data_IF_046046782673
#
_entry.id   IF_046046782673
#
_cell.length_a   1.000
_cell.length_b   1.000
_cell.length_c   1.000
_cell.angle_alpha   90.00
_cell.angle_beta   90.00
_cell.angle_gamma   90.00
#
_symmetry.space_group_name_H-M   'P 1'
#
loop_
_entity.id
_entity.type
_entity.pdbx_description
1 polymer ?
#
# COMPACT_ATOMS: atom_id res chain seq x y z
N UNK A 1 -54.17 3.71 2.68
CA UNK A 1 -54.75 3.48 1.15
C UNK A 1 -53.99 2.89 0.53
N UNK A 2 -54.35 1.40 -0.37
CA UNK A 2 -53.37 0.36 -0.92
C UNK A 2 -52.56 0.86 -1.73
N UNK A 3 -51.72 0.10 -1.78
CA UNK A 3 -50.20 0.64 -2.79
C UNK A 3 -50.98 0.04 -4.09
N UNK A 4 -52.12 0.51 -4.46
CA UNK A 4 -52.81 -0.15 -5.64
C UNK A 4 -52.21 -1.54 -5.95
N UNK A 5 -52.59 -1.55 -4.65
CA UNK A 5 -52.26 -3.59 -4.52
C UNK A 5 -53.86 -4.57 -4.38
N UNK A 6 -54.27 -5.21 -4.89
CA UNK A 6 -55.73 -5.33 -4.22
C UNK A 6 -56.89 -5.42 -5.37
N UNK A 7 -57.82 -5.97 -4.92
CA UNK A 7 -59.30 -5.25 -5.90
C UNK A 7 -60.17 -3.88 -5.91
N UNK A 8 -60.51 -3.46 -6.78
CA UNK A 8 -61.07 -2.34 -7.16
C UNK A 8 -62.25 -2.18 -6.38
N UNK A 9 -63.00 -3.25 -6.65
CA UNK A 9 -64.30 -3.33 -5.41
C UNK A 9 -64.79 -4.82 -4.94
N UNK A 10 -65.08 -5.42 -3.84
CA UNK A 10 -65.22 -6.72 -3.36
C UNK A 10 -66.06 -7.46 -4.23
N UNK A 11 -67.26 -6.51 -4.51
CA UNK A 11 -68.58 -6.44 -5.22
C UNK A 11 -68.27 -7.47 -6.54
N UNK A 12 -69.13 -8.40 -6.77
CA UNK A 12 -68.59 -9.54 -7.67
C UNK A 12 -67.77 -10.44 -7.76
N UNK A 13 -66.60 -10.21 -7.00
CA UNK A 13 -65.34 -11.01 -6.69
C UNK A 13 -65.71 -12.52 -5.93
N UNK A 14 -67.10 -12.39 -5.65
CA UNK A 14 -67.53 -13.90 -4.90
C UNK A 14 -66.27 -13.92 -3.19
N UNK A 15 -65.53 -12.66 -3.09
CA UNK A 15 -64.42 -13.26 -1.88
C UNK A 15 -64.22 -11.80 -0.75
N UNK A 16 -63.88 -11.81 0.23
CA UNK A 16 -63.97 -10.56 1.15
C UNK A 16 -63.83 -9.48 0.59
N UNK A 17 -62.84 -9.70 -0.16
CA UNK A 17 -61.82 -8.49 -0.65
C UNK A 17 -60.48 -8.17 0.39
N UNK A 18 -60.56 -9.11 1.20
CA UNK A 18 -59.42 -9.04 2.25
C UNK A 18 -58.00 -8.94 1.64
N UNK A 19 -57.06 -8.36 1.83
CA UNK A 19 -55.89 -8.20 0.80
C UNK A 19 -54.78 -8.60 2.33
N UNK A 20 -54.29 -9.72 2.13
CA UNK A 20 -52.63 -10.10 2.72
C UNK A 20 -51.73 -9.71 2.07
N UNK A 21 -50.50 -9.23 3.11
CA UNK A 21 -48.71 -8.95 2.95
C UNK A 21 -48.19 -10.43 2.48
N UNK A 22 -47.87 -10.67 1.33
CA UNK A 22 -47.06 -11.66 1.22
C UNK A 22 -45.99 -12.18 2.10
N UNK A 23 -46.02 -12.77 3.23
CA UNK A 23 -44.68 -13.30 4.22
C UNK A 23 -43.45 -13.22 3.45
N UNK A 24 -43.25 -13.76 2.49
CA UNK A 24 -42.35 -14.61 1.48
C UNK A 24 -41.65 -12.98 0.60
N UNK A 25 -42.32 -12.30 1.32
CA UNK A 25 -41.43 -10.64 0.45
C UNK A 25 -40.61 -10.66 0.91
N UNK A 26 -39.17 -10.84 1.04
CA UNK A 26 -38.10 -10.18 1.44
C UNK A 26 -37.80 -9.19 0.76
N UNK A 27 -38.19 -7.81 2.12
CA UNK A 27 -37.89 -6.26 1.45
C UNK A 27 -36.37 -6.11 0.98
N UNK A 28 -35.90 -5.91 0.13
CA UNK A 28 -34.22 -5.47 0.05
C UNK A 28 -33.98 -4.66 1.26
N UNK A 29 -32.87 -5.30 2.17
CA UNK A 29 -32.13 -4.37 3.08
C UNK A 29 -31.91 -2.81 2.78
N UNK A 30 -32.29 -1.83 3.21
CA UNK A 30 -31.75 -0.75 2.69
C UNK A 30 -30.14 -0.84 3.00
N UNK A 31 -29.43 -0.85 1.81
CA UNK A 31 -27.83 -0.81 2.01
C UNK A 31 -27.81 0.73 2.38
N UNK A 32 -27.74 0.71 3.97
CA UNK A 32 -27.14 1.93 4.59
C UNK A 32 -25.46 2.04 4.47
N UNK A 33 -24.87 1.04 3.55
CA UNK A 33 -23.51 1.14 3.15
C UNK A 33 -23.32 1.40 1.42
N UNK A 34 -24.35 2.51 1.15
CA UNK A 34 -23.57 3.34 0.22
C UNK A 34 -22.99 4.59 0.85
N UNK A 35 -22.27 3.64 1.76
CA UNK A 35 -20.64 4.67 2.26
C UNK A 35 -19.41 4.87 0.98
N UNK A 36 -19.38 6.21 0.43
CA UNK A 36 -18.85 6.65 -0.90
C UNK A 36 -17.25 5.91 -0.14
N UNK A 37 -16.96 5.22 -1.67
CA UNK A 37 -15.38 4.84 -1.68
C UNK A 37 -14.18 5.61 -1.56
N UNK A 38 -14.81 6.73 -0.63
CA UNK A 38 -13.80 6.87 0.36
C UNK A 38 -13.09 5.63 0.89
N UNK A 39 -11.97 4.74 0.60
CA UNK A 39 -11.02 3.92 0.87
C UNK A 39 -10.31 5.63 1.34
N UNK A 40 -10.67 5.95 2.64
CA UNK A 40 -9.69 7.00 3.47
C UNK A 40 -8.76 5.99 3.59
N UNK A 41 -7.77 6.20 3.02
CA UNK A 41 -6.57 6.00 3.48
C UNK A 41 -6.38 5.27 5.19
N UNK A 42 -6.37 3.88 5.32
CA UNK A 42 -6.16 3.30 6.81
C UNK A 42 -5.05 4.00 7.75
N UNK A 43 -5.58 5.11 8.11
CA UNK A 43 -4.59 5.87 8.92
C UNK A 43 -4.66 5.21 10.21
N UNK A 44 -3.02 5.18 10.62
CA UNK A 44 -2.94 4.38 11.79
C UNK A 44 -3.17 5.63 13.15
N UNK A 45 -4.43 5.25 13.68
CA UNK A 45 -4.18 5.86 14.86
C UNK A 45 -3.05 6.31 15.34
N UNK A 46 -2.81 7.76 15.05
CA UNK A 46 -1.27 8.60 15.83
C UNK A 46 -1.73 8.56 17.34
N UNK A 47 -0.35 7.98 18.11
CA UNK A 47 -0.44 8.42 19.66
C UNK A 47 -0.45 9.97 20.05
N UNK A 48 -1.58 9.85 21.02
CA UNK A 48 -1.55 11.14 21.48
C UNK A 48 -0.29 11.42 22.28
N UNK A 49 0.56 12.54 21.74
CA UNK A 49 1.12 13.10 23.17
C UNK A 49 0.84 13.05 24.56
N UNK A 50 0.21 13.96 24.91
CA UNK A 50 -0.38 13.84 26.01
C UNK A 50 -0.68 12.63 26.89
N UNK A 51 -1.49 11.55 26.40
CA UNK A 51 -1.86 10.43 27.14
C UNK A 51 -0.08 9.97 27.58
N UNK A 52 0.60 9.60 26.19
CA UNK A 52 1.92 9.02 26.72
C UNK A 52 2.43 9.97 27.64
N UNK A 53 2.66 11.61 27.63
CA UNK A 53 2.80 11.86 29.03
C UNK A 53 2.30 11.88 30.39
N UNK A 54 1.26 11.81 30.43
CA UNK A 54 0.40 11.24 31.81
C UNK A 54 0.63 9.95 31.66
N UNK A 55 0.79 9.24 31.47
CA UNK A 55 1.18 7.22 31.82
C UNK A 55 2.79 8.16 32.43
N UNK A 56 3.57 8.28 31.60
CA UNK A 56 4.95 8.64 32.13
C UNK A 56 5.21 9.26 33.61
N UNK A 57 4.28 10.33 33.57
CA UNK A 57 3.75 10.80 34.95
C UNK A 57 3.19 10.24 36.29
N UNK A 58 2.65 9.28 35.43
CA UNK A 58 1.93 8.21 36.58
C UNK A 58 2.87 6.87 37.19
N UNK A 59 3.42 6.72 36.15
CA UNK A 59 4.83 5.93 36.16
C UNK A 59 5.77 6.37 37.62
N UNK A 60 5.76 7.53 37.24
CA UNK A 60 6.91 8.28 38.79
C UNK A 60 6.14 7.99 39.69
N UNK A 61 4.75 8.76 39.59
CA UNK A 61 3.52 8.40 41.09
C UNK A 61 3.63 7.63 41.73
N UNK A 62 3.69 6.09 40.69
CA UNK A 62 3.11 5.38 41.30
C UNK A 62 4.53 4.57 42.26
N UNK A 63 5.88 4.76 41.86
CA UNK A 63 6.87 4.44 42.34
C UNK A 63 6.83 5.08 43.83
N UNK A 64 6.96 6.94 43.39
CA UNK A 64 7.12 7.23 45.07
C UNK A 64 6.09 7.12 46.22
N UNK A 65 4.59 6.54 45.48
CA UNK A 65 3.68 5.90 46.17
C UNK A 65 3.81 4.87 46.79
N UNK A 66 4.55 4.04 46.26
CA UNK A 66 5.27 2.60 46.45
C UNK A 66 6.40 2.58 47.66
N UNK A 67 7.59 3.60 47.26
CA UNK A 67 8.34 4.33 48.65
C UNK A 67 7.20 4.73 49.69
N UNK A 68 6.65 5.71 50.00
CA UNK A 68 5.98 6.12 50.42
C UNK A 68 5.07 4.69 52.06
N UNK A 69 4.27 3.88 51.00
CA UNK A 69 4.03 2.92 51.70
C UNK A 69 4.67 1.99 52.19
N UNK A 70 6.18 2.17 51.90
CA UNK A 70 7.62 1.53 52.34
C UNK A 70 7.95 1.37 53.86
N UNK A 71 7.99 2.77 53.74
CA UNK A 71 8.52 4.11 54.50
C UNK A 71 7.31 4.05 55.70
N UNK A 72 6.24 4.03 55.63
CA UNK A 72 4.79 3.99 56.70
C UNK A 72 5.30 2.59 57.43
N UNK A 73 4.96 1.78 56.49
CA UNK A 73 5.11 0.04 56.83
C UNK A 73 6.49 -0.12 58.00
N UNK A 74 7.94 1.05 57.38
CA UNK A 74 8.75 0.89 58.84
C UNK A 74 8.55 1.77 59.83
N UNK A 75 7.67 2.80 59.73
CA UNK A 75 7.21 3.54 61.38
C UNK A 75 8.06 4.94 60.95
N UNK A 76 8.43 5.21 60.06
CA UNK A 76 9.10 6.41 59.97
C UNK A 76 8.76 7.83 59.83
N UNK A 77 9.33 8.61 60.64
CA UNK A 77 8.64 10.05 60.72
C UNK A 77 8.32 10.28 59.39
N UNK A 78 6.82 10.91 59.47
CA UNK A 78 6.15 11.86 58.00
C UNK A 78 7.43 12.87 57.30
N UNK A 79 8.02 13.64 58.26
CA UNK A 79 9.08 14.68 57.51
C UNK A 79 9.73 13.71 56.64
N UNK A 80 10.56 12.58 57.56
CA UNK A 80 11.70 11.88 56.53
C UNK A 80 11.14 11.37 55.28
N UNK A 81 9.89 11.09 55.22
CA UNK A 81 9.13 10.30 54.54
C UNK A 81 9.29 11.27 53.07
N UNK A 82 8.19 12.45 53.24
CA UNK A 82 8.05 13.32 52.48
C UNK A 82 9.77 14.21 51.48
N UNK A 83 10.75 14.13 52.13
CA UNK A 83 12.12 14.47 51.85
C UNK A 83 12.62 13.23 51.08
N UNK A 84 11.98 12.27 51.48
CA UNK A 84 12.30 10.77 50.61
C UNK A 84 11.62 10.65 49.31
N UNK A 85 10.33 11.11 49.32
CA UNK A 85 9.59 11.20 48.19
C UNK A 85 10.11 11.89 47.57
N UNK A 86 10.22 13.17 47.51
CA UNK A 86 10.55 14.20 46.91
C UNK A 86 12.05 14.51 45.97
N UNK A 87 13.08 13.57 46.65
CA UNK A 87 14.21 13.54 46.21
C UNK A 87 14.37 12.08 45.33
N UNK A 88 13.30 11.05 45.30
CA UNK A 88 13.08 10.10 44.38
C UNK A 88 12.00 10.92 43.43
N UNK A 89 11.07 11.40 43.12
CA UNK A 89 10.58 12.31 42.36
C UNK A 89 11.55 12.92 41.54
N UNK A 90 12.58 13.59 41.81
CA UNK A 90 12.96 14.42 41.50
C UNK A 90 14.11 13.29 40.64
N UNK A 91 14.65 12.41 40.70
CA UNK A 91 15.15 11.38 40.57
C UNK A 91 14.56 11.03 39.30
N UNK A 92 13.67 10.43 39.18
CA UNK A 92 12.60 9.60 38.41
C UNK A 92 12.39 10.71 37.29
N UNK A 93 12.01 11.81 37.62
CA UNK A 93 11.91 12.58 36.77
C UNK A 93 12.71 13.17 35.82
N UNK A 94 14.24 13.19 36.19
CA UNK A 94 15.18 13.66 35.44
C UNK A 94 15.47 12.27 34.59
N UNK A 95 15.75 11.01 35.43
CA UNK A 95 15.70 9.73 34.13
C UNK A 95 14.69 9.85 33.16
N UNK A 96 13.33 9.63 33.51
CA UNK A 96 12.43 10.19 32.65
C UNK A 96 12.75 11.16 31.24
N UNK A 97 12.96 11.96 31.46
CA UNK A 97 13.27 13.25 31.01
C UNK A 97 14.53 12.66 30.11
N UNK A 98 15.37 12.37 30.46
CA UNK A 98 16.91 11.87 29.83
C UNK A 98 16.44 10.40 28.82
N UNK A 99 15.57 9.74 29.15
CA UNK A 99 14.82 8.66 28.35
C UNK A 99 14.23 9.11 26.96
N UNK A 100 13.43 10.18 27.39
CA UNK A 100 12.76 10.88 25.73
C UNK A 100 14.04 11.25 24.99
N UNK A 101 14.99 12.45 25.91
CA UNK A 101 16.40 12.89 24.70
C UNK A 101 17.14 11.64 23.84
N UNK A 102 17.28 10.52 24.96
CA UNK A 102 18.33 9.44 24.31
C UNK A 102 16.56 8.68 23.52
N UNK A 103 16.62 9.15 22.23
CA UNK A 103 15.62 8.48 21.42
C UNK A 103 15.81 6.79 21.36
N UNK A 104 14.93 6.23 21.75
CA UNK A 104 14.60 4.84 22.35
C UNK A 104 15.93 3.91 21.10
N UNK A 105 17.55 4.03 21.44
CA UNK A 105 18.16 3.28 20.55
C UNK A 105 18.25 2.00 21.28
N UNK A 106 17.70 1.49 22.23
CA UNK A 106 17.90 0.45 22.88
C UNK A 106 17.34 -0.89 22.60
N UNK A 107 17.57 -1.65 21.61
CA UNK A 107 16.39 -3.17 20.97
C UNK A 107 16.22 -4.20 22.15
N UNK A 108 14.80 -3.71 22.20
CA UNK A 108 13.64 -4.31 22.80
C UNK A 108 12.75 -4.54 22.38
N UNK A 109 11.73 -5.20 21.46
CA UNK A 109 10.45 -4.79 20.69
C UNK A 109 9.75 -4.88 22.16
N UNK A 110 9.40 -3.95 22.62
CA UNK A 110 7.93 -3.63 23.67
C UNK A 110 7.05 -4.57 23.37
N UNK A 111 6.87 -4.76 22.19
CA UNK A 111 5.00 -5.06 21.96
C UNK A 111 4.63 -6.59 23.04
N UNK A 112 5.60 -6.79 22.68
CA UNK A 112 5.16 -8.73 23.60
C UNK A 112 4.98 -8.45 25.62
N UNK A 113 5.81 -6.58 26.05
CA UNK A 113 5.38 -6.55 27.27
C UNK A 113 4.46 -5.63 27.54
N UNK A 114 3.99 -4.45 26.49
CA UNK A 114 2.76 -3.53 26.99
C UNK A 114 1.29 -4.65 26.95
N UNK A 115 0.72 -4.10 27.89
CA UNK A 115 -0.63 -4.48 28.83
C UNK A 115 -1.99 -4.13 27.49
N UNK A 116 -2.71 -5.19 27.39
CA UNK A 116 -3.66 -4.60 26.31
C UNK A 116 -4.45 -3.48 26.13
N UNK A 117 -4.50 -2.76 27.31
CA UNK A 117 -4.85 -1.45 27.68
C UNK A 117 -3.85 -0.28 27.28
N UNK A 118 -3.38 -0.35 26.87
CA UNK A 118 -1.69 0.77 26.54
C UNK A 118 -1.53 0.75 25.29
N UNK A 119 -2.71 1.03 25.05
CA UNK A 119 -3.54 1.48 23.44
C UNK A 119 -2.44 2.55 22.34
N UNK A 120 -1.51 3.77 23.55
CA UNK A 120 -0.96 4.41 22.77
C UNK A 120 0.78 4.49 22.79
N UNK A 121 0.99 3.43 23.78
CA UNK A 121 2.61 2.82 23.81
C UNK A 121 2.40 1.44 22.70
N UNK A 122 1.49 1.12 22.30
CA UNK A 122 1.31 -0.33 21.53
C UNK A 122 1.50 0.72 20.16
N UNK A 123 0.80 1.69 19.87
CA UNK A 123 1.13 2.44 18.60
C UNK A 123 1.92 3.17 18.04
N UNK A 124 2.73 3.24 19.25
CA UNK A 124 4.25 3.94 19.31
C UNK A 124 4.96 2.97 18.56
N UNK A 125 4.89 1.97 19.08
CA UNK A 125 5.70 0.45 19.63
C UNK A 125 5.86 -0.03 17.88
N UNK A 126 4.15 0.36 17.48
CA UNK A 126 4.40 -0.31 16.08
C UNK A 126 4.48 0.97 14.98
N UNK A 127 4.08 1.95 15.32
CA UNK A 127 5.29 3.11 14.09
C UNK A 127 6.84 2.88 14.20
N UNK A 128 7.45 2.39 15.45
CA UNK A 128 8.79 2.56 15.77
C UNK A 128 9.36 1.33 14.57
N UNK A 129 8.50 0.06 14.80
CA UNK A 129 9.08 -1.01 14.65
C UNK A 129 8.40 -1.23 12.78
N UNK A 130 7.70 -0.69 12.78
CA UNK A 130 6.99 -0.42 10.49
C UNK A 130 8.20 0.88 10.27
N UNK A 131 8.76 1.33 11.14
CA UNK A 131 10.07 2.64 10.36
C UNK A 131 11.07 1.98 10.12
N UNK A 132 11.58 0.61 11.53
CA UNK A 132 12.73 0.08 11.37
C UNK A 132 12.70 -0.78 10.32
N UNK A 133 11.30 -1.80 10.41
CA UNK A 133 11.40 -2.52 8.85
C UNK A 133 11.42 -1.82 7.46
N UNK A 134 10.68 -0.77 7.33
CA UNK A 134 10.41 0.15 6.19
C UNK A 134 12.37 0.28 5.93
N UNK A 135 13.19 0.83 7.25
CA UNK A 135 14.67 0.93 6.46
C UNK A 135 15.37 -0.51 6.38
N UNK A 136 15.05 -1.28 6.68
CA UNK A 136 15.66 -2.86 6.44
C UNK A 136 15.29 -3.43 5.23
N UNK A 137 14.03 -2.99 4.66
CA UNK A 137 13.59 -3.39 3.71
C UNK A 137 13.74 -2.57 2.14
N UNK A 138 14.90 -1.33 2.70
CA UNK A 138 15.16 -0.50 1.80
C UNK A 138 13.96 0.35 1.10
N UNK A 139 13.07 0.65 2.02
CA UNK A 139 11.76 1.49 1.47
C UNK A 139 12.07 2.62 1.67
N UNK A 140 12.07 3.54 0.64
CA UNK A 140 11.98 5.37 1.06
C UNK A 140 11.40 5.45 1.76
N UNK A 141 11.62 6.48 2.31
CA UNK A 141 9.91 7.27 3.83
C UNK A 141 9.03 7.93 2.58
N UNK A 142 9.31 8.44 1.61
CA UNK A 142 8.67 9.15 0.40
C UNK A 142 7.65 8.01 -0.56
N UNK A 143 7.97 6.83 -0.06
CA UNK A 143 7.09 5.58 -0.82
C UNK A 143 5.84 5.66 -0.68
N UNK A 144 5.01 6.25 -1.80
CA UNK A 144 3.62 6.48 -2.50
C UNK A 144 3.23 4.72 -2.22
N UNK A 145 2.12 4.03 -1.92
CA UNK A 145 1.57 3.14 -2.71
C UNK A 145 1.13 3.25 -3.81
N UNK A 146 1.01 2.61 -4.96
CA UNK A 146 0.78 2.79 -5.76
C UNK A 146 1.77 3.48 -7.18
N UNK A 147 2.56 4.12 -6.48
CA UNK A 147 3.64 4.61 -7.45
C UNK A 147 5.07 3.83 -8.20
N UNK A 148 4.99 2.56 -7.66
CA UNK A 148 5.66 1.30 -8.42
C UNK A 148 4.62 0.75 -9.58
N UNK A 149 3.88 0.74 -9.64
CA UNK A 149 3.14 0.55 -10.96
C UNK A 149 2.62 1.56 -11.77
N UNK A 150 2.33 3.03 -11.12
CA UNK A 150 2.37 4.17 -11.87
C UNK A 150 3.92 3.75 -12.47
N UNK A 151 4.55 4.03 -12.44
CA UNK A 151 5.85 4.24 -13.07
C UNK A 151 6.06 2.81 -13.69
N UNK A 152 5.80 1.94 -14.08
CA UNK A 152 5.91 0.68 -14.60
C UNK A 152 4.98 1.25 -16.21
N UNK A 153 3.53 1.35 -15.71
CA UNK A 153 2.87 2.27 -16.71
C UNK A 153 3.30 3.07 -17.61
N UNK A 154 3.67 3.92 -16.89
CA UNK A 154 4.17 5.34 -17.67
C UNK A 154 5.26 4.50 -18.54
N UNK A 155 6.31 3.80 -17.81
CA UNK A 155 7.49 3.31 -18.75
C UNK A 155 6.90 2.77 -19.95
N UNK A 156 5.92 1.50 -20.00
CA UNK A 156 5.23 1.14 -20.49
C UNK A 156 4.54 1.90 -22.20
N UNK A 157 4.17 2.85 -21.39
CA UNK A 157 3.80 3.78 -22.17
C UNK A 157 4.43 4.77 -22.69
N UNK A 158 5.73 5.01 -22.42
CA UNK A 158 7.06 5.83 -22.81
C UNK A 158 7.58 4.93 -24.10
N UNK A 159 7.87 3.21 -23.96
CA UNK A 159 8.25 2.44 -24.75
C UNK A 159 7.07 2.36 -25.88
N UNK A 160 6.10 2.01 -25.75
CA UNK A 160 5.07 2.46 -26.89
C UNK A 160 4.85 3.39 -27.61
N UNK A 161 4.95 4.79 -27.10
CA UNK A 161 5.07 6.03 -27.85
C UNK A 161 6.59 6.22 -28.74
N UNK A 162 7.90 5.48 -28.22
CA UNK A 162 8.80 5.88 -28.87
C UNK A 162 8.77 4.57 -29.93
N UNK A 163 8.24 3.40 -29.64
CA UNK A 163 7.87 2.34 -30.82
C UNK A 163 6.70 2.53 -32.03
N UNK A 164 5.65 3.69 -31.48
CA UNK A 164 5.11 4.29 -32.52
C UNK A 164 5.81 4.96 -33.33
N UNK A 165 6.63 6.46 -32.67
CA UNK A 165 7.14 7.43 -33.32
C UNK A 165 8.38 6.86 -34.18
N UNK A 166 9.05 5.62 -33.87
CA UNK A 166 10.05 5.00 -34.51
C UNK A 166 9.54 4.28 -35.98
N UNK A 167 8.27 3.77 -35.68
CA UNK A 167 7.44 3.06 -37.12
C UNK A 167 7.52 4.44 -38.24
N UNK A 168 6.78 5.80 -37.74
CA UNK A 168 6.95 7.10 -38.57
C UNK A 168 8.25 7.02 -38.94
N UNK A 169 9.61 7.44 -38.59
CA UNK A 169 10.96 8.30 -38.95
C UNK A 169 11.26 6.45 -40.26
N UNK A 170 11.14 5.38 -39.66
CA UNK A 170 11.48 3.62 -40.16
C UNK A 170 10.72 4.53 -41.91
N UNK A 171 9.36 4.47 -42.06
CA UNK A 171 8.66 4.90 -43.56
C UNK A 171 9.10 6.17 -43.67
N UNK A 172 9.62 7.18 -43.25
CA UNK A 172 10.04 8.17 -43.76
C UNK A 172 11.24 7.91 -44.97
N UNK A 173 12.05 7.42 -43.86
CA UNK A 173 13.93 6.99 -44.23
C UNK A 173 13.31 5.93 -45.48
N UNK A 174 12.56 4.88 -45.62
CA UNK A 174 11.86 4.50 -46.04
C UNK A 174 11.54 4.60 -47.60
N UNK A 175 10.61 5.46 -47.69
CA UNK A 175 9.78 6.03 -48.63
C UNK A 175 10.94 7.25 -49.59
N UNK A 176 11.91 8.03 -48.40
CA UNK A 176 12.64 8.57 -49.28
C UNK A 176 14.14 7.42 -49.73
N UNK A 177 14.48 6.43 -50.02
CA UNK A 177 15.08 5.48 -49.75
C UNK A 177 14.37 4.96 -51.16
N UNK A 178 13.42 4.92 -51.11
CA UNK A 178 12.50 4.23 -52.65
C UNK A 178 12.44 5.05 -53.40
N UNK A 179 12.39 6.04 -53.33
CA UNK A 179 11.60 7.80 -54.22
C UNK A 179 13.32 7.69 -54.51
N UNK A 180 14.44 7.44 -53.83
CA UNK A 180 15.76 8.18 -54.71
C UNK A 180 16.05 6.52 -55.46
N UNK A 181 15.82 5.36 -55.15
CA UNK A 181 16.22 4.42 -55.95
C UNK A 181 15.29 4.02 -57.29
N UNK A 182 13.83 4.45 -57.24
CA UNK A 182 13.17 4.83 -58.65
C UNK A 182 13.51 5.88 -59.37
N UNK A 183 14.18 6.62 -58.48
CA UNK A 183 14.91 8.14 -59.63
C UNK A 183 16.32 7.37 -60.37
N UNK A 184 17.49 6.52 -59.56
CA UNK A 184 18.06 5.98 -60.01
C UNK A 184 17.72 5.34 -61.19
N UNK A 185 16.77 4.33 -61.20
CA UNK A 185 16.58 3.41 -62.24
C UNK A 185 15.85 3.90 -63.56
N UNK A 186 15.44 4.72 -62.55
CA UNK A 186 14.93 6.01 -64.24
C UNK A 186 15.47 6.77 -64.87
N UNK A 187 16.86 6.74 -64.70
CA UNK A 187 18.59 7.45 -65.18
C UNK A 187 19.32 6.42 -65.66
N UNK A 188 18.67 5.18 -65.32
CA UNK A 188 19.70 3.84 -66.37
C UNK A 188 18.92 3.60 -67.43
N UNK A 189 18.96 3.68 -68.13
CA UNK A 189 18.88 3.53 -69.67
C UNK A 189 18.96 2.22 -69.51
N UNK A 190 18.31 1.11 -70.60
CA UNK A 190 18.74 -0.09 -70.91
C UNK A 190 19.64 -0.54 -71.71
N UNK A 191 20.96 -0.39 -71.44
CA UNK A 191 22.05 -1.06 -71.98
C UNK A 191 21.71 -2.29 -72.73
N UNK A 192 21.30 -2.05 -73.85
CA UNK A 192 20.87 -3.40 -75.09
C UNK A 192 22.34 -4.24 -74.47
N UNK A 193 21.85 -6.01 -74.28
CA UNK A 193 22.89 -7.09 -74.98
C UNK A 193 23.82 -7.93 -73.86
N UNK A 194 23.95 -8.34 -72.82
CA UNK A 194 24.91 -9.39 -73.29
C UNK A 194 24.16 -10.97 -73.33
N UNK A 195 24.21 -12.25 -73.39
CA UNK A 195 23.51 -13.27 -73.34
C UNK A 195 23.91 -14.36 -71.92
N UNK A 196 22.68 -14.57 -71.25
CA UNK A 196 23.19 -15.48 -70.20
C UNK A 196 24.16 -16.83 -70.38
N UNK A 197 25.08 -16.77 -69.64
CA UNK A 197 26.02 -18.09 -69.91
C UNK A 197 25.59 -19.12 -68.59
N UNK A 198 24.89 -19.93 -68.97
CA UNK A 198 25.09 -21.05 -67.84
C UNK A 198 25.82 -21.38 -67.04
N UNK A 199 25.59 -21.21 -65.81
CA UNK A 199 26.40 -21.65 -64.98
C UNK A 199 25.49 -22.74 -64.12
N UNK A 200 26.24 -24.01 -64.12
CA UNK A 200 25.62 -25.08 -63.67
C UNK A 200 25.47 -25.01 -61.82
N UNK A 201 23.99 -25.32 -61.60
CA UNK A 201 24.03 -25.90 -60.18
C UNK A 201 25.45 -26.87 -59.88
N UNK A 202 25.65 -26.60 -58.64
CA UNK A 202 25.93 -27.32 -57.63
C UNK A 202 25.50 -27.61 -56.75
N UNK A 203 24.82 -28.40 -56.14
CA UNK A 203 24.32 -28.51 -55.08
C UNK A 203 25.52 -29.25 -53.83
N UNK A 204 25.26 -28.52 -52.60
CA UNK A 204 26.22 -29.14 -51.37
C UNK A 204 25.16 -28.96 -50.28
N UNK A 205 25.06 -29.87 -50.27
CA UNK A 205 23.98 -30.48 -48.86
C UNK A 205 25.26 -30.57 -47.93
N UNK A 206 25.14 -29.62 -46.82
CA UNK A 206 25.54 -29.85 -45.52
C UNK A 206 24.70 -29.91 -44.39
N UNK A 207 24.70 -31.51 -44.09
CA UNK A 207 23.79 -31.78 -42.96
C UNK A 207 24.79 -30.98 -41.50
N UNK A 208 24.16 -30.27 -40.71
CA UNK A 208 24.54 -30.30 -39.61
C UNK A 208 23.66 -30.87 -38.20
N UNK A 209 24.18 -31.68 -37.97
CA UNK A 209 23.34 -32.53 -36.62
C UNK A 209 23.87 -31.44 -35.48
N UNK A 210 22.97 -31.62 -34.87
CA UNK A 210 23.36 -31.37 -33.14
C UNK A 210 22.17 -30.65 -32.18
N UNK A 211 20.91 -30.97 -31.44
CA UNK A 211 21.61 -31.75 -29.93
C UNK A 211 21.53 -30.64 -29.06
N UNK A 212 20.43 -30.71 -28.39
CA UNK A 212 20.53 -29.55 -27.09
C UNK A 212 19.37 -28.85 -26.78
N UNK A 213 18.46 -29.96 -26.08
CA UNK A 213 17.87 -29.86 -24.86
C UNK A 213 18.11 -29.90 -23.54
N UNK A 214 17.82 -28.48 -23.01
CA UNK A 214 18.31 -28.13 -21.49
C UNK A 214 16.92 -27.41 -21.53
N UNK A 215 16.92 -27.92 -19.83
CA UNK A 215 15.78 -27.12 -18.97
C UNK A 215 16.59 -25.83 -18.10
N UNK A 216 15.16 -25.20 -17.77
CA UNK A 216 14.99 -24.17 -16.74
C UNK A 216 13.41 -24.07 -16.80
#
# INVERSE_FOLDING_TARGET
>A
MSSNVGLSTPRGSGTSGYVQRSSAFLRPRDDTFDKPADFQSHQRRQPDAAILEHDRKRQVEVKVFELRDKLEDEGKDEDEIDDACDALRKKLQRESQEEQGRGNAGGKGPVGRLKSHQVHEIARAKIQEDEKLRRALGISKEYEEGSHWRRQEERKREVEVKRAGGGEQEKKVGRTRERSRSVSDRSRSPRRSRSPVRRRRTRSRSVSSRSGSDSD
#
